data_IF_857067897459
#
_entry.id   IF_857067897459
#
_cell.length_a   1.000
_cell.length_b   1.000
_cell.length_c   1.000
_cell.angle_alpha   90.00
_cell.angle_beta   90.00
_cell.angle_gamma   90.00
#
_symmetry.space_group_name_H-M   'P 1'
#
loop_
_entity.id
_entity.type
_entity.pdbx_description
1 polymer ?
#
# COMPACT_ATOMS: atom_id res chain seq x y z
N UNK A 1 -19.51 -30.42 -3.62
CA UNK A 1 -18.93 -29.45 -2.96
C UNK A 1 -18.04 -28.67 -4.36
N UNK A 2 -18.36 -27.26 -4.59
CA UNK A 2 -17.84 -26.44 -5.61
C UNK A 2 -16.13 -26.07 -5.36
N UNK A 3 -15.05 -26.38 -5.35
CA UNK A 3 -13.79 -25.85 -5.37
C UNK A 3 -14.27 -24.54 -5.71
N UNK A 4 -13.96 -23.55 -4.51
CA UNK A 4 -13.82 -21.82 -4.68
C UNK A 4 -12.04 -21.69 -5.17
N UNK A 5 -12.11 -21.32 -6.38
CA UNK A 5 -11.12 -20.81 -7.27
C UNK A 5 -11.03 -19.66 -6.80
N UNK A 6 -10.94 -18.78 -5.87
CA UNK A 6 -9.81 -17.82 -5.52
C UNK A 6 -9.24 -17.73 -6.68
N UNK A 7 -9.25 -16.47 -7.58
CA UNK A 7 -8.30 -16.29 -8.55
C UNK A 7 -6.67 -16.21 -8.01
N UNK A 8 -6.22 -17.03 -8.24
CA UNK A 8 -4.69 -17.37 -7.75
C UNK A 8 -3.44 -16.18 -7.93
N UNK A 9 -4.45 -15.25 -8.33
CA UNK A 9 -3.08 -13.39 -8.66
C UNK A 9 -3.07 -13.11 -7.59
N UNK A 10 -3.43 -13.42 -6.20
CA UNK A 10 -3.56 -12.83 -5.07
C UNK A 10 -1.61 -13.06 -4.11
N UNK A 11 -1.06 -14.66 -4.57
CA UNK A 11 -0.10 -14.95 -3.47
C UNK A 11 1.19 -14.52 -3.79
N UNK A 12 1.35 -13.82 -4.87
CA UNK A 12 2.86 -13.94 -4.75
C UNK A 12 3.52 -11.95 -4.79
N UNK A 13 4.14 -11.77 -3.57
CA UNK A 13 5.16 -10.81 -3.73
C UNK A 13 6.41 -11.08 -2.42
N UNK A 14 6.21 -11.59 -1.78
CA UNK A 14 7.06 -11.60 -0.37
C UNK A 14 8.76 -12.20 -0.43
N UNK A 15 8.90 -12.72 -1.51
CA UNK A 15 10.04 -12.43 -1.91
C UNK A 15 10.39 -12.76 -3.72
N UNK A 16 10.94 -11.75 -4.57
CA UNK A 16 11.52 -11.68 -5.85
C UNK A 16 12.77 -12.01 -5.45
N UNK A 17 13.95 -12.62 -5.92
CA UNK A 17 15.24 -12.66 -6.12
C UNK A 17 15.97 -11.51 -6.34
N UNK A 18 16.99 -11.18 -5.62
CA UNK A 18 17.59 -10.04 -5.78
C UNK A 18 18.30 -9.71 -6.97
N UNK A 19 18.13 -8.93 -7.96
CA UNK A 19 18.93 -9.16 -9.55
C UNK A 19 18.20 -8.33 -10.18
N UNK A 20 17.10 -7.30 -10.26
CA UNK A 20 16.53 -6.14 -10.74
C UNK A 20 16.69 -5.06 -10.41
N UNK A 21 17.75 -3.95 -10.88
CA UNK A 21 18.34 -2.41 -10.48
C UNK A 21 17.00 -1.65 -9.61
N UNK A 22 16.95 -1.21 -8.67
CA UNK A 22 15.50 0.01 -8.22
C UNK A 22 15.15 0.78 -9.57
N UNK A 23 13.60 0.37 -9.62
CA UNK A 23 12.95 0.71 -10.85
C UNK A 23 12.58 2.46 -10.41
N UNK A 24 12.26 2.69 -9.34
CA UNK A 24 11.68 3.69 -8.79
C UNK A 24 12.07 4.58 -8.10
N UNK A 25 12.04 6.06 -8.26
CA UNK A 25 12.62 7.08 -7.16
C UNK A 25 11.80 7.33 -6.23
N UNK A 26 9.91 7.50 -6.15
CA UNK A 26 9.19 7.26 -5.41
C UNK A 26 7.74 6.48 -5.76
N UNK A 27 7.19 6.39 -4.89
CA UNK A 27 6.03 5.34 -5.09
C UNK A 27 4.85 5.86 -5.79
N UNK A 28 4.76 7.35 -5.97
CA UNK A 28 4.20 8.01 -7.17
C UNK A 28 4.67 7.67 -8.47
N UNK A 29 6.00 7.41 -8.71
CA UNK A 29 6.12 7.13 -10.30
C UNK A 29 5.59 5.55 -10.92
N UNK A 30 5.13 4.87 -9.70
CA UNK A 30 4.82 3.66 -9.90
C UNK A 30 3.43 4.03 -10.58
N UNK A 31 2.71 5.24 -10.27
CA UNK A 31 1.26 5.25 -10.98
C UNK A 31 1.42 5.69 -12.19
N UNK A 32 2.55 6.18 -12.56
CA UNK A 32 3.08 7.22 -13.90
C UNK A 32 3.25 6.16 -14.91
N UNK A 33 3.67 4.77 -14.42
CA UNK A 33 3.81 3.36 -15.47
C UNK A 33 3.04 3.01 -16.47
N UNK A 34 2.76 3.25 -17.70
CA UNK A 34 2.13 2.62 -18.24
C UNK A 34 1.43 1.51 -18.44
N UNK A 35 2.90 0.59 -18.42
CA UNK A 35 2.93 -1.04 -18.74
C UNK A 35 2.15 -2.13 -17.30
N UNK A 36 1.77 -1.43 -16.35
CA UNK A 36 1.22 -1.29 -15.14
C UNK A 36 -0.15 -1.97 -14.74
N UNK A 37 -1.35 -2.94 -14.58
CA UNK A 37 -2.65 -2.35 -14.61
C UNK A 37 -3.06 -1.97 -13.07
N UNK A 38 -3.92 -1.26 -12.83
CA UNK A 38 -4.24 -0.54 -11.27
C UNK A 38 -4.31 -1.47 -10.82
N UNK A 39 -4.69 -3.12 -10.67
CA UNK A 39 -4.59 -4.01 -9.82
C UNK A 39 -3.57 -4.05 -9.58
N UNK A 40 -2.59 -4.44 -10.58
CA UNK A 40 -1.18 -4.86 -10.18
C UNK A 40 -0.19 -3.51 -9.82
N UNK A 41 -0.74 -2.57 -9.63
CA UNK A 41 0.03 -1.30 -8.96
C UNK A 41 -0.51 -1.25 -7.60
N UNK A 42 -1.72 -1.48 -7.22
CA UNK A 42 -2.10 -1.72 -5.91
C UNK A 42 -1.64 -2.86 -5.01
N UNK A 43 -1.33 -3.50 -5.87
CA UNK A 43 -0.94 -5.16 -5.61
C UNK A 43 0.63 -4.98 -4.44
N UNK A 44 1.25 -4.10 -5.42
CA UNK A 44 2.93 -3.40 -5.28
C UNK A 44 3.17 -2.60 -4.22
N UNK A 45 1.70 -1.50 -4.42
CA UNK A 45 2.28 -0.46 -3.21
C UNK A 45 1.92 -0.88 -1.74
N UNK A 46 0.63 -2.26 -1.70
CA UNK A 46 0.28 -2.88 -0.57
C UNK A 46 1.64 -3.84 0.29
N UNK A 47 2.28 -4.45 -0.99
CA UNK A 47 3.98 -5.09 -0.52
C UNK A 47 4.12 -4.25 0.65
N UNK A 48 4.70 -2.95 -0.64
CA UNK A 48 5.59 -1.95 -0.18
C UNK A 48 5.09 -1.13 1.65
N UNK A 49 3.49 -0.83 1.79
CA UNK A 49 3.74 -0.59 2.75
C UNK A 49 2.97 -1.99 4.29
N UNK A 50 3.48 -3.12 3.62
CA UNK A 50 3.53 -4.12 5.06
C UNK A 50 4.78 -3.94 5.13
N UNK A 51 4.75 -4.46 6.55
CA UNK A 51 5.84 -4.81 7.91
C UNK A 51 7.35 -5.32 7.23
N UNK A 52 7.24 -6.25 6.25
CA UNK A 52 7.91 -6.90 5.76
C UNK A 52 9.21 -5.48 4.90
N UNK A 53 8.66 -4.66 4.25
CA UNK A 53 9.67 -3.43 4.27
C UNK A 53 10.21 -2.46 5.36
N UNK A 54 9.94 -2.76 6.18
CA UNK A 54 10.09 -1.75 7.80
C UNK A 54 11.63 -1.68 7.62
N UNK A 55 11.78 -0.38 7.67
CA UNK A 55 13.71 0.25 8.23
C UNK A 55 13.93 -0.44 9.52
N UNK A 56 15.01 -1.83 10.10
CA UNK A 56 15.06 -1.78 11.18
C UNK A 56 15.61 -0.73 12.35
N UNK A 57 14.55 -0.12 13.18
CA UNK A 57 14.68 0.94 14.47
C UNK A 57 13.78 2.26 13.76
N UNK A 58 13.92 2.06 12.78
CA UNK A 58 12.53 3.58 12.19
C UNK A 58 11.20 3.01 11.24
N UNK A 59 10.30 2.02 12.24
CA UNK A 59 9.20 1.36 11.50
C UNK A 59 8.28 2.82 10.56
N UNK A 60 8.34 3.86 10.47
CA UNK A 60 7.87 4.91 9.70
C UNK A 60 8.47 4.82 8.70
N UNK A 61 9.42 4.03 7.76
CA UNK A 61 9.71 4.23 6.71
C UNK A 61 9.81 2.69 6.03
N UNK A 62 10.02 2.54 4.98
CA UNK A 62 9.68 1.31 4.03
C UNK A 62 11.11 1.33 3.23
N UNK A 63 12.00 0.55 2.81
CA UNK A 63 12.80 0.13 2.01
C UNK A 63 12.54 -1.06 1.35
N UNK A 64 11.29 -1.09 0.49
CA UNK A 64 11.71 -2.28 -0.63
C UNK A 64 12.85 -2.17 -1.42
N UNK A 65 13.06 -3.51 -2.56
CA UNK A 65 14.06 -3.66 -3.14
C UNK A 65 13.74 -2.87 -4.23
N UNK A 66 12.55 -2.54 -5.04
CA UNK A 66 12.32 -1.75 -5.71
C UNK A 66 12.78 -0.06 -6.30
N UNK A 67 12.26 0.00 -4.89
CA UNK A 67 12.72 1.75 -4.90
C UNK A 67 14.28 1.88 -4.68
N UNK A 68 14.75 3.29 -4.95
CA UNK A 68 15.94 3.87 -4.76
C UNK A 68 16.79 3.78 -3.35
N UNK A 69 15.47 4.60 -2.72
CA UNK A 69 15.70 5.28 -1.58
C UNK A 69 14.56 4.78 -0.11
N UNK A 70 14.91 4.23 1.09
CA UNK A 70 13.67 4.63 2.31
C UNK A 70 12.73 5.58 1.87
N UNK A 71 11.46 5.34 1.79
CA UNK A 71 10.67 6.30 2.35
C UNK A 71 9.18 5.86 3.12
N UNK A 72 9.21 7.41 3.48
CA UNK A 72 7.70 7.01 4.87
C UNK A 72 6.59 6.50 4.08
N UNK A 73 6.16 5.55 5.06
CA UNK A 73 4.68 4.88 4.83
C UNK A 73 3.47 5.72 4.64
N UNK A 74 3.42 6.71 5.12
CA UNK A 74 2.75 8.08 4.46
C UNK A 74 2.51 8.27 2.81
N UNK A 75 3.81 8.14 2.36
CA UNK A 75 3.64 8.63 0.80
C UNK A 75 3.30 7.42 -0.04
N UNK A 76 3.61 5.47 0.58
CA UNK A 76 2.59 4.81 -0.18
C UNK A 76 1.67 4.69 -0.18
N UNK A 77 1.00 5.16 1.43
CA UNK A 77 -0.49 5.36 1.57
C UNK A 77 -0.92 6.70 0.64
N UNK A 78 -0.49 7.78 0.33
CA UNK A 78 -0.66 8.63 -0.75
C UNK A 78 -0.99 8.32 -1.88
N UNK A 79 -0.15 7.01 -2.46
CA UNK A 79 -0.36 6.84 -3.59
C UNK A 79 -1.10 5.67 -3.31
N UNK A 80 -1.82 5.20 -2.87
CA UNK A 80 -2.88 3.82 -2.39
C UNK A 80 -3.92 4.66 -2.64
N UNK A 81 -4.19 5.38 -1.97
CA UNK A 81 -5.32 6.74 -2.16
C UNK A 81 -5.54 7.83 -3.52
N UNK A 82 -4.40 7.79 -4.24
CA UNK A 82 -4.45 8.46 -5.52
C UNK A 82 -4.65 7.30 -6.46
N UNK A 83 -4.23 6.31 -6.25
CA UNK A 83 -4.74 5.01 -7.21
C UNK A 83 -6.51 4.31 -7.53
N UNK A 84 -6.39 4.52 -6.10
CA UNK A 84 -7.67 4.09 -5.63
C UNK A 84 -9.33 5.38 -6.00
N UNK A 85 -8.67 6.43 -5.79
CA UNK A 85 -9.38 7.41 -5.42
C UNK A 85 -9.61 8.20 -7.00
N UNK A 86 -10.63 7.73 -7.93
CA UNK A 86 -10.99 8.06 -9.23
C UNK A 86 -11.56 9.46 -8.78
N UNK A 87 -11.41 10.54 -8.45
CA UNK A 87 -12.21 11.95 -7.90
C UNK A 87 -13.28 12.07 -8.71
N UNK A 88 -14.22 11.10 -7.55
CA UNK A 88 -15.82 11.40 -7.97
C UNK A 88 -16.37 10.67 -6.89
N UNK A 89 -16.75 11.35 -5.85
CA UNK A 89 -17.60 11.25 -4.95
C UNK A 89 -18.71 11.12 -5.16
N UNK A 90 -19.81 10.74 -5.16
CA UNK A 90 -21.25 10.98 -5.64
C UNK A 90 -21.61 10.98 -4.14
N UNK A 91 -21.84 12.01 -3.74
CA UNK A 91 -22.01 12.93 -2.86
C UNK A 91 -22.57 11.88 -1.06
N UNK A 92 -21.96 11.16 -0.92
CA UNK A 92 -22.47 10.32 0.24
C UNK A 92 -22.25 11.30 1.93
N UNK A 93 -23.47 11.66 2.13
CA UNK A 93 -23.42 12.61 3.31
C UNK A 93 -22.16 11.59 4.43
N UNK A 94 -21.35 12.52 5.14
CA UNK A 94 -20.22 11.68 5.69
C UNK A 94 -21.43 11.86 7.31
N UNK A 95 -21.30 10.23 7.60
CA UNK A 95 -22.25 9.87 8.85
C UNK A 95 -21.32 9.77 9.82
N UNK A 96 -20.86 11.04 10.37
CA UNK A 96 -20.61 11.30 11.36
C UNK A 96 -21.19 10.56 12.55
N UNK A 97 -20.97 9.01 12.66
CA UNK A 97 -21.29 8.58 14.09
C UNK A 97 -20.46 9.07 15.21
N UNK A 98 -20.75 10.22 16.08
CA UNK A 98 -20.46 10.27 17.11
C UNK A 98 -19.30 9.42 17.82
N UNK A 99 -18.06 10.30 18.28
CA UNK A 99 -17.69 10.60 20.02
C UNK A 99 -17.16 10.16 20.62
N UNK A 100 -16.16 10.36 20.74
CA UNK A 100 -14.65 10.13 21.92
C UNK A 100 -15.48 9.72 22.96
N UNK A 101 -15.28 7.74 23.02
CA UNK A 101 -15.28 7.66 24.45
C UNK A 101 -13.68 6.81 24.93
N UNK A 102 -12.50 7.68 25.72
CA UNK A 102 -11.77 7.33 26.36
C UNK A 102 -12.10 6.53 27.24
N UNK A 103 -11.89 5.14 27.55
CA UNK A 103 -11.65 4.67 28.93
C UNK A 103 -10.45 4.69 29.21
N UNK A 104 -10.27 5.48 30.36
CA UNK A 104 -9.11 5.15 31.25
C UNK A 104 -9.38 4.73 32.42
N UNK A 105 -9.44 3.46 32.70
CA UNK A 105 -8.92 2.79 33.81
C UNK A 105 -8.00 2.14 34.23
N UNK A 106 -7.63 3.44 35.77
CA UNK A 106 -6.81 3.10 37.13
C UNK A 106 -7.66 3.26 37.83
N UNK A 107 -7.54 2.04 38.72
CA UNK A 107 -7.88 2.19 40.23
C UNK A 107 -6.99 0.52 40.63
#
# INVERSE_FOLDING_TARGET
MRPTTAPVDNVLAFRLPAGGRPKYEHPRDLLRDPGLTTAAKRSLLASWASDACAVPSNPALRAPPELKSPVPISDILDALRALDDPREPPGGKPARLHSTERHTAAA
#
